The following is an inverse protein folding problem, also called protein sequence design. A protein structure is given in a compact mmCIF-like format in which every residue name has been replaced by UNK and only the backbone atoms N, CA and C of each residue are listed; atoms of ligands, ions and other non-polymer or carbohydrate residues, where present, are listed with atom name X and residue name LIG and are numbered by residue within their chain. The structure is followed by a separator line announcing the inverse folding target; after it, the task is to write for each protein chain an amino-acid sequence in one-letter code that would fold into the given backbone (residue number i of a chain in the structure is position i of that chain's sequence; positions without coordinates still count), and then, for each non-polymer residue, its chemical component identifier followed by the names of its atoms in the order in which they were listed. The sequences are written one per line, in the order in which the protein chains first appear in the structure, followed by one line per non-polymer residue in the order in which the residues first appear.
data_IF_780474494963
#
_entry.id   IF_780474494963
#
_cell.length_a   1.000
_cell.length_b   1.000
_cell.length_c   1.000
_cell.angle_alpha   90.00
_cell.angle_beta   90.00
_cell.angle_gamma   90.00
#
_symmetry.space_group_name_H-M   'P 1'
#
loop_
_entity.id
_entity.type
_entity.pdbx_description
1 polymer ?
#
# COMPACT_ATOMS: atom_id res chain seq x y z
N UNK A 1 -14.84 -54.71 3.16
CA UNK A 1 -13.74 -54.49 2.32
C UNK A 1 -14.39 -52.96 2.41
N UNK A 2 -14.44 -51.92 2.73
CA UNK A 2 -14.86 -50.27 2.77
C UNK A 2 -13.66 -50.16 1.41
N UNK A 3 -14.60 -49.55 0.56
CA UNK A 3 -14.07 -49.07 -0.68
C UNK A 3 -13.47 -47.25 0.16
N UNK A 4 -12.40 -47.21 0.24
CA UNK A 4 -12.27 -45.97 0.18
C UNK A 4 -12.31 -45.23 -0.91
N UNK A 5 -12.84 -44.19 -0.45
CA UNK A 5 -13.28 -42.97 -1.47
C UNK A 5 -12.29 -42.39 -1.72
N UNK A 6 -10.99 -42.56 -2.98
CA UNK A 6 -10.02 -41.98 -3.09
C UNK A 6 -10.55 -40.24 -2.96
N UNK A 7 -10.01 -39.46 -2.03
CA UNK A 7 -10.71 -38.11 -2.25
C UNK A 7 -9.72 -37.36 -3.73
N UNK A 8 -11.14 -36.85 -4.21
CA UNK A 8 -10.33 -36.11 -5.52
C UNK A 8 -10.14 -35.19 -5.36
N UNK A 9 -9.71 -34.62 -3.69
CA UNK A 9 -9.07 -33.23 -3.11
C UNK A 9 -8.14 -33.16 -2.31
N UNK A 10 -6.89 -32.79 -2.55
CA UNK A 10 -6.00 -32.09 -2.02
C UNK A 10 -5.61 -31.52 -0.84
N UNK A 11 -5.26 -31.91 0.09
CA UNK A 11 -5.09 -30.56 1.17
C UNK A 11 -3.95 -30.38 1.45
N UNK A 12 -3.91 -29.36 1.06
CA UNK A 12 -2.33 -28.57 1.12
C UNK A 12 -1.79 -27.65 1.43
N UNK A 13 -2.56 -27.11 1.96
CA UNK A 13 -2.93 -25.34 2.89
C UNK A 13 -1.82 -25.32 3.92
N UNK A 14 -1.93 -26.43 4.56
CA UNK A 14 -1.15 -26.86 5.82
C UNK A 14 0.80 -26.91 5.19
N UNK A 15 0.77 -27.17 4.32
CA UNK A 15 2.07 -27.61 4.12
C UNK A 15 2.95 -26.37 2.67
N UNK A 16 3.77 -25.79 3.90
CA UNK A 16 4.33 -24.51 3.66
C UNK A 16 5.48 -24.50 2.42
N UNK A 17 5.96 -25.95 2.27
CA UNK A 17 6.97 -26.11 1.28
C UNK A 17 6.18 -25.84 -0.05
N UNK A 18 4.87 -26.28 -0.78
CA UNK A 18 4.00 -25.86 -1.32
C UNK A 18 4.27 -24.38 -1.23
N UNK A 19 3.60 -23.68 -0.56
CA UNK A 19 3.59 -22.10 -0.60
C UNK A 19 4.75 -21.39 -0.69
N UNK A 20 6.02 -22.27 -0.42
CA UNK A 20 7.58 -21.45 -0.41
C UNK A 20 7.59 -21.79 -2.51
N UNK A 21 7.21 -22.83 -2.80
CA UNK A 21 7.39 -22.95 -4.26
C UNK A 21 6.53 -21.89 -4.77
N UNK A 22 5.46 -21.85 -4.41
CA UNK A 22 4.15 -20.74 -5.13
C UNK A 22 4.81 -19.64 -5.15
N UNK A 23 6.04 -19.17 -4.17
CA UNK A 23 6.74 -17.72 -4.15
C UNK A 23 7.71 -17.51 -4.78
N UNK A 24 8.38 -18.60 -4.57
CA UNK A 24 9.49 -18.49 -5.69
C UNK A 24 9.36 -18.60 -7.08
N UNK A 25 8.36 -19.12 -7.90
CA UNK A 25 8.07 -19.07 -9.07
C UNK A 25 6.70 -17.91 -9.47
N UNK A 26 6.82 -17.09 -9.17
CA UNK A 26 5.45 -16.52 -9.14
C UNK A 26 5.07 -16.34 -10.80
N UNK A 27 5.45 -15.89 -11.68
CA UNK A 27 5.82 -15.83 -13.22
C UNK A 27 4.87 -17.19 -13.57
N UNK A 28 5.62 -18.90 -13.24
CA UNK A 28 5.00 -19.67 -13.72
C UNK A 28 3.39 -19.95 -13.59
N UNK A 29 2.69 -19.45 -12.97
CA UNK A 29 1.64 -19.61 -12.27
C UNK A 29 0.53 -18.14 -12.50
N UNK A 30 0.92 -17.20 -12.04
CA UNK A 30 0.70 -15.75 -12.09
C UNK A 30 0.57 -15.49 -13.96
N UNK A 31 -0.46 -15.98 -14.49
CA UNK A 31 -0.52 -15.26 -15.83
C UNK A 31 -1.30 -13.88 -16.47
N UNK A 32 -2.00 -13.62 -15.54
CA UNK A 32 -2.77 -12.18 -15.28
C UNK A 32 -3.02 -11.45 -14.51
N UNK A 33 -2.29 -10.41 -13.57
CA UNK A 33 -3.09 -9.03 -12.58
C UNK A 33 -3.93 -8.09 -13.15
N UNK A 34 -5.18 -7.94 -12.74
CA UNK A 34 -6.01 -6.76 -12.83
C UNK A 34 -6.17 -6.21 -11.67
N UNK A 35 -5.83 -4.93 -11.37
CA UNK A 35 -5.97 -3.72 -10.26
C UNK A 35 -6.90 -2.87 -10.35
N UNK A 36 -7.47 -2.32 -9.97
CA UNK A 36 -8.64 -1.39 -10.30
C UNK A 36 -8.75 -0.32 -8.81
N UNK A 37 -7.99 0.85 -8.89
CA UNK A 37 -8.14 1.82 -7.95
C UNK A 37 -9.33 2.75 -7.91
N UNK A 38 -9.80 2.95 -7.26
CA UNK A 38 -11.62 3.37 -7.25
C UNK A 38 -11.55 4.21 -6.61
N UNK A 39 -11.39 5.76 -6.75
CA UNK A 39 -11.50 7.06 -5.72
C UNK A 39 -12.88 7.10 -5.51
N UNK A 40 -13.40 6.97 -4.52
CA UNK A 40 -15.05 7.37 -3.87
C UNK A 40 -15.14 8.60 -2.89
N UNK A 41 -13.83 8.96 -1.95
CA UNK A 41 -14.12 9.47 -1.04
C UNK A 41 -12.67 10.44 -0.73
N UNK A 42 -12.82 11.22 0.42
CA UNK A 42 -11.90 12.38 0.45
C UNK A 42 -10.40 11.98 1.36
N UNK A 43 -10.49 10.86 1.43
CA UNK A 43 -9.55 10.39 1.90
C UNK A 43 -9.37 8.65 2.64
N UNK A 44 -10.41 8.14 1.53
CA UNK A 44 -9.91 6.77 0.97
C UNK A 44 -10.49 6.24 -0.39
N UNK A 45 -9.35 5.19 -1.18
CA UNK A 45 -10.10 4.77 -2.17
C UNK A 45 -10.22 3.06 -2.32
N UNK A 46 -11.04 2.65 -3.47
CA UNK A 46 -10.97 1.55 -2.87
C UNK A 46 -10.13 0.82 -4.23
N UNK A 47 -9.21 -0.42 -3.34
CA UNK A 47 -8.41 -1.14 -4.47
C UNK A 47 -9.60 -2.60 -4.55
N UNK A 48 -9.13 -3.02 -6.06
CA UNK A 48 -9.77 -4.30 -6.04
C UNK A 48 -8.96 -4.70 -6.98
N UNK A 49 -8.91 -6.29 -7.49
CA UNK A 49 -7.47 -6.81 -7.81
C UNK A 49 -7.95 -8.47 -8.13
N UNK A 50 -7.80 -8.68 -9.65
CA UNK A 50 -8.19 -9.94 -9.84
C UNK A 50 -7.06 -10.75 -10.59
N UNK A 51 -6.54 -11.67 -10.22
CA UNK A 51 -5.60 -12.49 -10.19
C UNK A 51 -5.99 -14.05 -11.24
N UNK A 52 -5.53 -13.81 -12.41
CA UNK A 52 -5.35 -15.30 -13.42
C UNK A 52 -4.52 -15.65 -13.31
N UNK A 53 -4.97 -16.83 -12.71
CA UNK A 53 -3.84 -18.44 -12.29
C UNK A 53 -4.08 -19.43 -13.46
N UNK A 54 -2.85 -19.86 -14.38
CA UNK A 54 -2.61 -21.02 -14.89
C UNK A 54 -3.17 -22.34 -13.97
N UNK A 55 -3.51 -23.05 -15.05
CA UNK A 55 -3.04 -24.64 -14.07
C UNK A 55 -1.97 -24.85 -13.16
N UNK A 56 -2.33 -25.71 -12.18
CA UNK A 56 -1.44 -25.70 -11.05
C UNK A 56 -0.93 -26.79 -11.16
N UNK A 57 -1.34 -28.23 -11.76
CA UNK A 57 -1.15 -29.65 -11.62
C UNK A 57 0.14 -30.07 -12.25
N UNK A 58 1.02 -29.21 -13.04
CA UNK A 58 2.22 -29.32 -13.74
C UNK A 58 3.39 -28.75 -12.53
N UNK A 59 3.01 -27.36 -11.39
CA UNK A 59 3.91 -27.15 -10.38
C UNK A 59 3.70 -27.85 -9.69
N UNK A 60 2.92 -28.24 -8.69
CA UNK A 60 2.36 -29.30 -7.83
C UNK A 60 2.70 -30.74 -8.01
N UNK A 61 3.22 -31.27 -8.97
CA UNK A 61 3.39 -32.50 -9.69
C UNK A 61 3.76 -33.25 -8.24
N UNK A 62 4.61 -33.09 -7.63
CA UNK A 62 5.35 -34.11 -6.48
C UNK A 62 4.46 -34.05 -4.99
N UNK A 63 2.88 -33.22 -5.36
CA UNK A 63 2.36 -32.78 -3.74
C UNK A 63 0.77 -32.92 -4.22
N UNK A 64 0.50 -33.59 -5.85
CA UNK A 64 -0.62 -33.99 -6.12
C UNK A 64 -0.71 -35.29 -6.69
N UNK A 65 -1.47 -36.46 -6.83
CA UNK A 65 -1.74 -37.49 -8.05
C UNK A 65 -2.52 -37.39 -8.90
N UNK A 66 -2.45 -38.31 -9.88
CA UNK A 66 -3.48 -37.79 -11.24
C UNK A 66 -4.87 -38.07 -10.91
N UNK A 67 -5.58 -38.48 -9.66
CA UNK A 67 -6.62 -38.58 -9.37
C UNK A 67 -7.47 -37.03 -8.67
N UNK A 68 -6.56 -36.35 -8.27
CA UNK A 68 -6.87 -35.28 -7.58
C UNK A 68 -7.09 -34.41 -9.06
N UNK A 69 -8.88 -33.79 -8.74
CA UNK A 69 -9.24 -32.54 -9.31
C UNK A 69 -9.04 -31.20 -8.88
N UNK A 70 -9.05 -31.29 -7.54
CA UNK A 70 -8.93 -30.06 -6.89
C UNK A 70 -8.00 -30.27 -5.77
N UNK A 71 -7.37 -28.98 -5.36
CA UNK A 71 -6.52 -28.95 -4.40
C UNK A 71 -6.97 -27.43 -2.96
N UNK A 72 -6.84 -27.44 -1.71
CA UNK A 72 -7.06 -26.87 -1.02
C UNK A 72 -5.63 -26.18 -0.60
N UNK A 73 -4.97 -24.82 -1.23
CA UNK A 73 -3.83 -24.24 -0.79
C UNK A 73 -4.07 -23.29 0.00
N UNK A 74 -2.52 -22.57 0.05
CA UNK A 74 -2.37 -21.51 0.95
C UNK A 74 -1.48 -20.84 -0.57
N UNK A 75 -2.35 -19.89 -1.12
CA UNK A 75 -1.73 -18.93 -2.34
C UNK A 75 -1.35 -17.68 -1.86
N UNK A 76 -0.70 -17.22 -2.07
CA UNK A 76 -0.20 -15.61 -2.32
C UNK A 76 -0.63 -14.98 -3.45
N UNK A 77 -1.43 -14.19 -3.13
CA UNK A 77 -2.44 -13.66 -4.14
C UNK A 77 -2.26 -11.98 -4.43
N UNK A 78 -1.49 -11.35 -3.58
CA UNK A 78 -0.82 -10.55 -3.71
C UNK A 78 -0.13 -9.81 -2.78
N UNK A 79 1.40 -8.54 -3.13
CA UNK A 79 1.99 -8.08 -1.78
C UNK A 79 1.49 -6.89 -1.99
N UNK A 80 0.73 -6.77 -0.11
CA UNK A 80 0.25 -5.69 0.67
C UNK A 80 1.39 -5.00 1.20
N UNK A 81 1.24 -3.80 1.36
CA UNK A 81 1.37 -2.90 2.36
C UNK A 81 1.09 -3.51 4.35
N UNK A 82 2.15 -3.10 4.75
CA UNK A 82 2.11 -4.13 6.38
C UNK A 82 0.84 -2.86 6.55
N UNK A 83 -0.11 -3.00 7.52
CA UNK A 83 -1.19 -2.21 8.13
C UNK A 83 -2.33 -3.33 8.52
N UNK A 84 -3.36 -2.18 8.85
CA UNK A 84 -5.11 -2.53 9.51
C UNK A 84 -5.09 -2.93 7.35
N UNK A 85 -5.81 -4.36 7.14
CA UNK A 85 -6.96 -4.41 6.02
C UNK A 85 -8.30 -3.87 6.29
N UNK A 86 -8.19 -2.80 5.70
CA UNK A 86 -10.44 -2.11 5.99
C UNK A 86 -10.61 -2.69 4.55
N UNK A 87 -12.17 -2.95 5.09
CA UNK A 87 -13.25 -3.69 4.21
C UNK A 87 -12.23 -4.43 3.50
N UNK A 88 -11.54 -5.45 3.82
CA UNK A 88 -11.34 -6.56 2.85
C UNK A 88 -12.20 -7.75 2.86
N UNK A 89 -12.46 -8.10 1.46
CA UNK A 89 -13.01 -9.35 1.07
C UNK A 89 -11.78 -9.75 0.02
N UNK A 90 -12.26 -11.35 0.43
CA UNK A 90 -11.28 -12.23 -0.87
C UNK A 90 -12.63 -13.73 -1.37
N UNK A 91 -12.07 -13.80 -2.91
CA UNK A 91 -12.57 -14.57 -3.19
C UNK A 91 -11.76 -15.76 -4.14
N UNK A 92 -12.39 -16.88 -4.04
CA UNK A 92 -11.61 -17.97 -4.53
C UNK A 92 -11.98 -18.56 -5.72
N UNK A 93 -12.11 -19.09 -6.51
CA UNK A 93 -12.97 -20.14 -7.82
C UNK A 93 -13.61 -20.86 -7.50
N UNK A 94 -14.07 -21.68 -6.55
CA UNK A 94 -14.84 -22.35 -5.96
C UNK A 94 -15.59 -21.73 -4.92
N UNK A 95 -15.49 -20.46 -4.07
CA UNK A 95 -16.16 -19.97 -3.57
C UNK A 95 -15.26 -19.06 -2.38
N UNK A 96 -15.49 -19.35 -1.07
CA UNK A 96 -15.24 -19.32 -0.03
C UNK A 96 -13.26 -19.02 -0.10
N UNK A 97 -12.80 -17.57 0.34
CA UNK A 97 -11.16 -18.03 0.71
C UNK A 97 -11.05 -17.25 1.82
N UNK A 98 -10.14 -17.79 2.36
CA UNK A 98 -9.84 -17.35 4.76
C UNK A 98 -7.93 -17.15 4.48
N UNK A 99 -8.08 -15.54 4.63
CA UNK A 99 -6.77 -14.92 4.93
C UNK A 99 -6.13 -16.34 5.90
N UNK A 100 -4.71 -16.16 6.02
CA UNK A 100 -4.11 -16.64 6.89
C UNK A 100 -3.75 -15.92 7.57
N UNK A 101 -3.94 -16.28 8.85
CA UNK A 101 -3.27 -15.41 10.11
C UNK A 101 -1.73 -14.75 9.80
N UNK A 102 -1.35 -13.29 10.12
CA UNK A 102 -0.17 -12.77 9.98
C UNK A 102 1.11 -14.17 10.68
N UNK A 103 1.03 -14.38 11.84
CA UNK A 103 2.05 -15.15 12.15
C UNK A 103 2.38 -16.59 11.08
N UNK A 104 1.48 -16.96 10.53
CA UNK A 104 1.57 -17.89 9.55
C UNK A 104 1.41 -17.66 8.11
N UNK A 105 1.77 -16.46 8.02
CA UNK A 105 2.21 -15.68 6.79
C UNK A 105 3.79 -15.94 6.69
N UNK A 106 3.99 -15.17 7.74
CA UNK A 106 5.60 -14.84 8.21
C UNK A 106 6.52 -16.19 8.24
N UNK A 107 5.85 -17.31 8.84
CA UNK A 107 6.56 -18.70 8.69
C UNK A 107 7.06 -18.82 7.19
N UNK A 108 6.09 -18.85 6.48
CA UNK A 108 5.87 -19.10 4.60
C UNK A 108 6.91 -18.15 4.18
N UNK A 109 6.54 -16.79 4.47
CA UNK A 109 7.50 -16.42 4.32
C UNK A 109 9.26 -16.17 4.47
N UNK A 110 9.78 -16.45 5.69
CA UNK A 110 11.06 -17.11 6.42
C UNK A 110 11.43 -18.39 5.38
N UNK A 111 10.15 -19.52 5.82
CA UNK A 111 10.60 -20.87 4.89
C UNK A 111 11.38 -20.16 3.51
N UNK A 112 10.56 -19.26 2.53
CA UNK A 112 11.37 -19.06 1.31
C UNK A 112 12.55 -18.57 1.19
N UNK A 113 12.41 -17.38 2.00
CA UNK A 113 14.13 -16.92 2.58
C UNK A 113 14.71 -18.26 2.83
N UNK A 114 15.10 -19.18 3.87
CA UNK A 114 15.46 -20.02 4.09
C UNK A 114 15.62 -21.17 2.78
N UNK A 115 15.09 -20.88 1.61
CA UNK A 115 14.90 -21.98 0.36
C UNK A 115 15.60 -21.03 -0.61
N UNK A 116 15.70 -19.87 -0.67
CA UNK A 116 16.10 -18.80 -1.06
C UNK A 116 18.47 -19.13 -0.74
N UNK A 117 18.68 -18.91 0.71
CA UNK A 117 19.69 -19.09 1.17
C UNK A 117 20.19 -19.81 0.95
N UNK A 118 19.64 -21.74 0.84
CA UNK A 118 20.03 -23.08 0.85
C UNK A 118 20.27 -23.24 -0.87
N UNK A 119 19.57 -22.55 -1.38
CA UNK A 119 20.17 -22.49 -2.90
C UNK A 119 21.04 -21.73 -3.37
N UNK A 120 21.54 -21.07 -2.29
CA UNK A 120 22.60 -20.28 -2.25
C UNK A 120 24.42 -20.53 -1.49
N UNK A 121 23.66 -22.22 -1.61
CA UNK A 121 24.50 -22.84 -0.27
C UNK A 121 24.94 -22.72 1.45
N UNK A 122 23.92 -21.73 1.93
CA UNK A 122 24.04 -21.51 3.17
C UNK A 122 22.49 -22.29 3.84
N UNK A 123 22.50 -23.39 4.29
CA UNK A 123 21.35 -23.64 5.66
C UNK A 123 21.41 -22.57 6.62
N UNK A 124 19.87 -22.33 7.16
CA UNK A 124 19.91 -21.44 8.12
C UNK A 124 19.94 -22.21 9.62
N UNK A 125 20.40 -21.85 10.39
CA UNK A 125 20.39 -22.19 11.91
C UNK A 125 18.17 -22.25 12.23
N UNK A 126 18.04 -23.13 13.00
CA UNK A 126 16.36 -23.01 13.44
C UNK A 126 16.34 -21.68 13.90
N UNK A 127 17.20 -21.47 14.66
CA UNK A 127 17.20 -20.11 15.67
C UNK A 127 16.72 -18.43 14.85
N UNK A 128 17.93 -18.60 13.55
CA UNK A 128 18.23 -17.77 12.33
C UNK A 128 16.75 -17.90 11.67
N UNK A 129 16.17 -18.80 11.67
CA UNK A 129 14.91 -18.95 10.73
C UNK A 129 13.40 -18.68 11.66
N UNK A 130 13.81 -18.94 13.09
CA UNK A 130 12.55 -18.45 13.97
C UNK A 130 12.92 -16.58 13.89
N UNK A 131 13.89 -16.36 13.88
CA UNK A 131 14.47 -14.75 13.99
C UNK A 131 13.65 -14.03 12.56
N UNK A 132 13.82 -14.77 11.76
CA UNK A 132 13.24 -14.00 10.21
C UNK A 132 12.29 -14.51 10.38
N UNK A 133 11.64 -15.57 10.96
CA UNK A 133 10.08 -14.91 11.09
C UNK A 133 9.18 -14.38 11.67
N UNK A 134 9.87 -13.70 12.84
CA UNK A 134 9.44 -13.45 13.11
C UNK A 134 10.16 -11.30 13.18
N UNK A 135 10.85 -11.26 12.00
CA UNK A 135 11.21 -10.08 11.59
C UNK A 135 10.24 -9.78 10.34
N UNK A 136 9.63 -10.92 9.98
CA UNK A 136 8.81 -10.28 8.77
C UNK A 136 7.27 -10.37 9.18
N UNK A 137 7.18 -11.45 10.65
CA UNK A 137 5.88 -10.94 10.91
C UNK A 137 5.30 -9.60 11.96
N UNK A 138 6.54 -9.12 12.54
CA UNK A 138 7.17 -7.81 12.88
C UNK A 138 5.51 -6.40 12.23
N UNK A 139 4.78 -5.95 13.49
CA UNK A 139 3.69 -5.39 13.01
C UNK A 139 3.88 -3.74 13.19
N UNK A 140 4.99 -3.18 14.02
CA UNK A 140 5.27 -2.23 14.29
C UNK A 140 4.36 -1.26 15.34
N UNK A 141 3.09 -2.15 15.18
CA UNK A 141 1.51 -1.14 16.08
C UNK A 141 1.87 -0.39 17.22
N UNK A 142 3.07 -0.78 17.94
CA UNK A 142 3.50 -0.27 19.02
C UNK A 142 3.86 1.21 19.03
N UNK A 143 4.89 1.31 17.55
CA UNK A 143 5.16 2.81 16.80
C UNK A 143 4.53 3.55 16.88
N UNK A 144 3.09 3.38 15.76
CA UNK A 144 2.13 3.67 15.69
C UNK A 144 0.90 4.22 16.60
N UNK A 145 0.72 4.04 17.73
CA UNK A 145 0.18 4.18 18.96
C UNK A 145 0.91 5.63 19.45
N UNK A 146 2.06 5.40 19.77
CA UNK A 146 2.89 5.55 21.38
C UNK A 146 3.84 6.96 20.67
N UNK A 147 4.21 7.08 19.53
CA UNK A 147 4.58 8.17 18.88
C UNK A 147 6.44 7.54 19.01
N UNK A 148 7.03 8.64 18.80
CA UNK A 148 8.51 8.93 18.25
C UNK A 148 8.93 8.09 19.79
N UNK A 149 9.23 6.91 19.85
CA UNK A 149 10.20 6.54 21.15
C UNK A 149 11.36 6.35 20.82
N UNK A 150 12.61 6.51 21.90
CA UNK A 150 14.58 5.46 21.23
C UNK A 150 13.88 4.03 21.25
N UNK A 151 15.11 3.16 20.82
CA UNK A 151 15.17 1.98 20.75
C UNK A 151 15.51 1.10 22.15
N UNK A 152 16.08 2.38 22.94
CA UNK A 152 15.76 1.88 24.53
C UNK A 152 15.15 1.69 25.19
N UNK A 153 14.30 2.71 25.41
CA UNK A 153 12.70 2.90 25.88
C UNK A 153 12.00 1.64 25.62
N UNK A 154 12.03 1.40 24.18
CA UNK A 154 11.24 0.43 23.46
C UNK A 154 11.77 -1.03 23.92
N UNK A 155 12.91 -1.33 24.10
CA UNK A 155 13.50 -2.53 24.70
C UNK A 155 12.85 -2.85 26.44
N UNK A 156 13.11 -1.77 26.94
CA UNK A 156 13.00 -1.58 28.63
C UNK A 156 11.22 -2.10 28.41
N UNK A 157 10.60 -1.16 28.07
CA UNK A 157 9.35 -1.69 27.88
C UNK A 157 8.39 -2.86 27.40
N UNK A 158 9.06 -3.18 26.34
CA UNK A 158 8.66 -4.81 25.83
C UNK A 158 9.11 -6.13 26.44
N UNK A 159 10.30 -5.43 27.27
CA UNK A 159 11.38 -6.70 28.11
C UNK A 159 10.78 -6.27 29.86
N UNK A 160 10.23 -5.72 30.06
CA UNK A 160 9.95 -5.49 31.27
C UNK A 160 10.87 -5.16 32.26
N UNK A 161 12.59 -5.10 31.47
CA UNK A 161 13.55 -4.52 32.58
C UNK A 161 14.45 -3.98 32.23
N UNK A 162 15.34 -3.49 33.11
CA UNK A 162 16.10 -2.41 32.12
C UNK A 162 17.53 -3.70 31.24
N UNK A 163 17.81 -2.61 30.75
CA UNK A 163 19.01 -3.05 29.85
C UNK A 163 20.66 -2.39 29.55
N UNK A 164 21.54 -2.74 29.82
CA UNK A 164 22.96 -2.07 29.88
C UNK A 164 23.39 -1.16 28.34
N UNK A 165 23.64 -0.23 28.75
CA UNK A 165 23.68 0.64 27.42
C UNK A 165 24.72 0.11 26.68
N UNK A 166 25.88 -1.02 27.45
CA UNK A 166 26.60 -1.61 26.29
C UNK A 166 26.06 -2.97 25.31
N UNK A 167 24.84 -2.93 25.65
CA UNK A 167 24.21 -4.31 25.31
C UNK A 167 22.83 -3.63 24.06
N UNK A 168 22.80 -2.18 24.39
CA UNK A 168 21.86 -1.26 23.74
C UNK A 168 22.59 -0.84 22.24
N UNK A 169 24.15 -0.30 22.85
CA UNK A 169 24.91 -0.20 21.63
C UNK A 169 25.43 -0.83 20.78
N UNK A 170 25.52 -2.17 21.32
CA UNK A 170 26.01 -3.55 20.45
C UNK A 170 24.91 -3.60 19.53
N UNK A 171 23.58 -3.54 19.63
CA UNK A 171 22.37 -4.34 19.47
C UNK A 171 21.82 -2.86 17.98
N UNK A 172 22.11 -1.99 18.68
CA UNK A 172 22.18 -0.87 17.55
C UNK A 172 23.57 -0.61 16.45
N UNK A 173 24.32 -1.21 16.79
CA UNK A 173 25.85 -1.18 15.93
C UNK A 173 25.19 -2.59 14.98
N UNK A 174 24.80 -3.75 15.28
CA UNK A 174 24.11 -4.92 14.69
C UNK A 174 23.21 -4.42 13.41
N UNK A 175 22.06 -3.36 13.87
CA UNK A 175 20.91 -2.97 13.05
C UNK A 175 21.99 -1.72 11.86
N UNK A 176 23.20 -0.99 12.60
CA UNK A 176 23.40 0.00 11.20
C UNK A 176 24.00 -0.86 10.36
N UNK A 177 24.90 -2.10 10.61
CA UNK A 177 25.40 -2.97 9.33
C UNK A 177 24.69 -3.65 8.80
N UNK A 178 22.87 -4.05 9.34
CA UNK A 178 22.05 -4.53 8.32
C UNK A 178 21.31 -3.53 7.66
N UNK A 179 21.45 -2.43 8.26
CA UNK A 179 20.54 -1.21 7.30
C UNK A 179 21.68 -0.63 6.51
N UNK A 180 23.07 -0.93 6.44
CA UNK A 180 23.93 -0.47 5.10
C UNK A 180 23.77 -1.22 4.16
N UNK A 181 23.28 -3.04 3.84
CA UNK A 181 23.12 -3.82 2.79
C UNK A 181 21.84 -3.39 2.54
N UNK A 182 20.26 -3.29 3.38
CA UNK A 182 19.45 -3.17 2.44
C UNK A 182 18.40 -2.30 2.40
N UNK A 183 19.17 -1.17 3.32
CA UNK A 183 18.31 0.31 2.68
C UNK A 183 18.60 0.42 1.31
N UNK A 184 19.78 0.33 0.34
CA UNK A 184 19.59 0.92 -0.81
C UNK A 184 18.91 -0.18 -1.48
N UNK A 185 18.15 -1.52 -0.90
CA UNK A 185 17.08 -2.53 -1.47
C UNK A 185 15.52 -1.63 -0.90
N UNK A 186 15.30 -0.93 -0.28
CA UNK A 186 14.24 -0.39 0.03
C UNK A 186 13.84 1.00 -0.74
N UNK A 187 13.28 0.83 -1.17
CA UNK A 187 12.15 1.86 -2.41
C UNK A 187 11.65 2.83 -1.41
N UNK A 188 11.15 3.10 -0.01
CA UNK A 188 10.75 4.12 0.78
C UNK A 188 10.81 3.74 1.76
N UNK A 189 11.21 4.01 2.99
CA UNK A 189 11.65 4.23 4.56
C UNK A 189 10.48 5.35 5.33
N UNK A 190 9.65 4.08 6.13
CA UNK A 190 9.18 4.59 6.95
C UNK A 190 9.30 4.06 8.69
N UNK A 191 9.91 5.24 9.14
CA UNK A 191 10.61 5.96 10.45
C UNK A 191 10.66 3.97 11.07
N UNK A 192 10.46 2.80 10.98
CA UNK A 192 11.21 1.69 11.45
C UNK A 192 10.96 0.75 10.35
N UNK A 193 12.02 0.01 10.48
CA UNK A 193 12.09 -1.49 9.55
C UNK A 193 13.03 -2.84 10.21
N UNK A 194 11.94 -3.72 10.89
CA UNK A 194 12.48 -4.77 11.79
C UNK A 194 13.65 -5.56 10.75
N UNK A 195 13.94 -5.79 9.08
CA UNK A 195 15.26 -5.88 8.67
C UNK A 195 16.39 -5.76 8.98
N UNK A 196 16.07 -4.29 8.83
CA UNK A 196 17.11 -3.30 8.79
C UNK A 196 17.92 -3.27 10.47
N UNK A 197 16.50 -3.31 11.44
CA UNK A 197 17.00 -3.16 12.73
C UNK A 197 16.17 -4.47 13.64
N UNK A 198 17.04 -5.73 13.55
CA UNK A 198 16.48 -6.78 13.98
C UNK A 198 16.29 -6.74 15.83
N UNK A 199 16.96 -5.40 15.86
CA UNK A 199 16.69 -5.65 17.64
C UNK A 199 15.22 -5.29 17.86
N UNK A 200 14.30 -4.84 17.03
CA UNK A 200 12.83 -4.33 16.98
C UNK A 200 12.07 -5.57 17.70
N UNK A 201 12.56 -6.98 17.08
CA UNK A 201 11.92 -7.84 17.37
C UNK A 201 12.06 -9.13 18.77
N UNK A 202 13.64 -8.31 19.42
CA UNK A 202 14.05 -8.97 20.81
C UNK A 202 12.79 -9.19 21.45
N UNK A 203 11.78 -8.19 21.87
CA UNK A 203 11.39 -9.01 23.06
C UNK A 203 9.89 -9.66 22.72
N UNK A 204 10.00 -9.67 21.21
CA UNK A 204 9.05 -11.30 20.95
C UNK A 204 9.92 -12.33 20.96
N UNK A 205 11.12 -12.81 20.94
CA UNK A 205 12.26 -13.43 20.54
C UNK A 205 11.88 -13.92 22.24
N UNK A 206 11.98 -12.92 23.11
CA UNK A 206 11.92 -13.13 24.99
C UNK A 206 10.74 -13.80 24.99
N UNK A 207 9.63 -13.24 24.44
CA UNK A 207 8.63 -14.00 24.97
C UNK A 207 7.97 -15.11 24.79
N UNK A 208 8.45 -15.54 23.11
CA UNK A 208 8.58 -17.05 22.44
C UNK A 208 9.76 -17.96 23.29
N UNK A 209 10.39 -17.50 23.72
CA UNK A 209 11.64 -18.25 24.35
C UNK A 209 12.39 -19.21 23.54
N UNK A 210 12.66 -18.05 22.72
CA UNK A 210 13.49 -18.54 21.47
C UNK A 210 14.97 -18.05 21.91
N UNK A 211 15.01 -17.04 22.44
CA UNK A 211 16.38 -16.95 23.52
C UNK A 211 15.94 -16.47 24.81
N UNK A 212 17.18 -16.56 26.06
CA UNK A 212 16.89 -16.70 27.28
C UNK A 212 17.50 -15.54 28.09
N UNK A 213 18.66 -15.18 27.27
CA UNK A 213 19.61 -14.00 27.55
C UNK A 213 20.20 -13.10 26.93
N UNK A 214 20.33 -11.76 27.10
CA UNK A 214 21.08 -10.88 26.03
C UNK A 214 21.80 -11.22 25.52
N UNK A 215 23.03 -11.81 26.38
CA UNK A 215 24.11 -12.57 25.24
C UNK A 215 23.64 -13.50 24.21
N UNK A 216 22.28 -14.40 24.10
CA UNK A 216 22.00 -15.15 23.53
C UNK A 216 21.56 -14.31 22.22
N UNK A 217 20.41 -13.08 22.64
CA UNK A 217 20.02 -12.34 21.71
C UNK A 217 21.20 -11.50 20.98
N UNK A 218 22.07 -11.39 21.44
CA UNK A 218 23.18 -10.63 20.51
C UNK A 218 23.96 -11.42 20.00
N UNK A 219 24.04 -12.57 19.59
CA UNK A 219 24.53 -13.87 19.06
C UNK A 219 23.93 -14.16 18.06
N UNK A 220 22.71 -14.30 18.48
CA UNK A 220 21.33 -14.28 17.21
C UNK A 220 21.35 -13.20 15.94
N UNK A 221 21.66 -12.10 16.89
CA UNK A 221 21.55 -11.09 15.58
C UNK A 221 22.82 -10.51 15.31
N UNK A 222 23.83 -10.84 15.49
CA UNK A 222 25.16 -11.33 15.21
C UNK A 222 24.99 -12.01 14.03
N UNK A 223 24.58 -13.41 14.18
CA UNK A 223 24.27 -14.33 13.14
C UNK A 223 23.69 -14.09 12.13
N UNK A 224 22.09 -13.28 12.40
CA UNK A 224 21.70 -12.54 11.26
C UNK A 224 22.66 -11.25 10.63
N UNK A 225 23.42 -10.50 10.68
CA UNK A 225 24.19 -9.90 10.60
C UNK A 225 25.16 -10.31 9.86
N UNK A 226 26.09 -11.50 9.91
CA UNK A 226 26.80 -12.57 8.82
C UNK A 226 25.94 -13.29 8.30
N UNK A 227 24.85 -13.30 7.83
CA UNK A 227 24.15 -13.84 6.96
C UNK A 227 23.84 -12.70 5.93
N UNK A 228 23.40 -11.67 6.39
CA UNK A 228 23.44 -10.64 5.27
C UNK A 228 24.53 -10.27 4.59
N UNK A 229 26.06 -10.04 5.40
CA UNK A 229 27.23 -10.05 4.64
C UNK A 229 27.40 -10.96 4.04
N UNK A 230 27.37 -11.84 4.25
CA UNK A 230 27.91 -13.42 3.57
C UNK A 230 27.02 -13.17 2.08
N UNK A 231 25.52 -12.73 2.26
CA UNK A 231 24.97 -12.45 0.91
C UNK A 231 25.13 -11.49 -0.05
N UNK A 232 25.60 -10.49 0.63
CA UNK A 232 25.40 -8.80 0.07
C UNK A 232 27.33 -9.43 -0.72
N UNK A 233 27.93 -9.97 -0.32
CA UNK A 233 29.45 -10.34 -0.94
C UNK A 233 28.88 -11.35 -1.85
N UNK A 234 28.07 -11.94 -2.05
CA UNK A 234 27.74 -12.70 -3.11
C UNK A 234 26.71 -12.42 -4.43
N UNK A 235 26.25 -11.33 -3.69
CA UNK A 235 25.44 -10.58 -5.09
C UNK A 235 26.27 -9.98 -6.09
N UNK A 236 26.67 -10.26 -7.16
CA UNK A 236 27.42 -9.71 -8.24
C UNK A 236 26.64 -8.18 -8.23
N UNK A 237 28.30 -7.12 -8.70
CA UNK A 237 27.60 -6.19 -9.64
C UNK A 237 26.85 -6.01 -10.38
N UNK A 238 27.26 -7.46 -11.62
CA UNK A 238 26.59 -7.65 -13.07
C UNK A 238 25.39 -8.01 -13.08
N UNK A 239 24.43 -7.70 -14.03
CA UNK A 239 22.84 -7.23 -14.14
C UNK A 239 21.91 -8.82 -13.94
N UNK A 240 22.56 -9.42 -13.73
CA UNK A 240 22.00 -11.38 -13.51
C UNK A 240 21.77 -11.17 -12.31
N UNK A 241 20.21 -11.50 -12.39
CA UNK A 241 19.37 -11.55 -10.96
C UNK A 241 19.95 -12.94 -10.10
N UNK A 242 20.39 -13.34 -8.85
CA UNK A 242 20.90 -14.45 -8.04
C UNK A 242 20.18 -14.54 -6.87
N UNK A 243 20.32 -16.01 -6.24
CA UNK A 243 18.90 -16.22 -5.31
C UNK A 243 19.62 -15.28 -4.03
N UNK A 244 20.99 -14.66 -4.22
CA UNK A 244 21.73 -14.02 -3.19
C UNK A 244 21.02 -12.45 -3.12
N UNK A 245 20.81 -11.60 -4.08
CA UNK A 245 20.10 -10.49 -4.70
C UNK A 245 18.45 -10.98 -4.45
N UNK A 246 17.83 -11.95 -4.76
CA UNK A 246 16.18 -12.21 -4.48
C UNK A 246 16.27 -12.48 -2.97
N UNK A 247 17.21 -12.61 -2.32
CA UNK A 247 16.67 -13.23 -0.58
C UNK A 247 16.67 -11.49 -0.01
N UNK A 248 17.76 -10.66 -0.38
CA UNK A 248 18.14 -9.06 0.01
C UNK A 248 17.06 -8.53 -0.47
N UNK A 249 16.44 -8.53 -1.62
CA UNK A 249 15.45 -7.51 -1.88
C UNK A 249 13.88 -8.23 -1.33
N UNK A 250 13.85 -9.67 -1.35
CA UNK A 250 12.07 -10.21 -1.17
C UNK A 250 12.32 -9.60 0.72
N UNK A 251 13.84 -9.82 1.68
CA UNK A 251 13.43 -9.31 2.79
C UNK A 251 13.58 -7.92 2.90
N UNK A 252 14.57 -7.05 2.17
CA UNK A 252 14.17 -5.75 2.05
C UNK A 252 12.98 -5.15 1.74
N UNK A 253 11.73 -5.81 0.69
CA UNK A 253 10.44 -5.99 0.58
C UNK A 253 9.35 -6.15 1.71
N UNK A 254 10.01 -7.39 2.45
CA UNK A 254 9.31 -7.73 3.63
C UNK A 254 9.44 -6.96 4.90
N UNK A 255 10.18 -5.65 4.69
CA UNK A 255 10.17 -4.90 5.65
C UNK A 255 9.14 -4.10 6.31
N UNK A 256 8.54 -3.67 4.58
CA UNK A 256 7.45 -2.95 4.48
C UNK A 256 5.91 -3.70 3.99
N UNK A 257 6.21 -4.21 2.82
CA UNK A 257 5.06 -5.15 2.85
C UNK A 257 5.07 -6.69 3.27
N UNK A 258 3.79 -7.45 2.73
CA UNK A 258 3.86 -9.00 2.72
C UNK A 258 3.14 -9.72 2.29
N UNK A 259 3.33 -10.53 1.91
CA UNK A 259 2.41 -11.31 0.75
C UNK A 259 0.98 -11.62 1.51
N UNK A 260 -0.04 -11.72 0.69
CA UNK A 260 -1.86 -11.88 1.24
C UNK A 260 -1.30 -13.10 0.78
N UNK A 261 -1.39 -13.83 1.58
CA UNK A 261 -1.54 -15.27 1.87
C UNK A 261 -3.15 -15.70 2.27
N UNK A 262 -4.02 -16.32 1.64
CA UNK A 262 -5.49 -16.68 1.93
C UNK A 262 -5.38 -18.10 1.21
N UNK A 263 -5.97 -19.39 1.80
CA UNK A 263 -6.22 -20.47 1.83
C UNK A 263 -7.12 -20.45 0.97
N UNK A 264 -7.66 -21.77 -0.09
CA UNK A 264 -8.88 -21.44 -0.96
C UNK A 264 -8.76 -23.05 -1.79
N UNK A 265 -9.73 -23.48 -2.38
CA UNK A 265 -9.83 -24.58 -3.14
C UNK A 265 -9.71 -24.70 -4.72
N UNK A 266 -8.92 -24.85 -5.09
CA UNK A 266 -8.48 -24.01 -6.49
C UNK A 266 -9.05 -25.77 -7.82
N UNK A 267 -9.18 -25.71 -8.64
CA UNK A 267 -8.82 -26.36 -9.57
C UNK A 267 -7.51 -26.73 -10.23
N UNK A 268 -7.01 -27.94 -10.14
CA UNK A 268 -5.76 -28.50 -10.63
C UNK A 268 -5.50 -28.20 -12.11
N UNK A 269 -6.14 -28.57 -13.05
CA UNK A 269 -6.24 -28.33 -14.53
C UNK A 269 -6.72 -27.58 -15.15
N UNK A 270 -7.35 -26.24 -14.70
CA UNK A 270 -8.44 -25.45 -15.26
C UNK A 270 -7.65 -24.07 -14.82
N UNK A 271 -7.63 -23.09 -15.99
CA UNK A 271 -7.03 -21.86 -15.41
C UNK A 271 -8.17 -21.26 -14.52
N UNK A 272 -8.00 -20.12 -13.71
CA UNK A 272 -8.81 -20.23 -12.31
C UNK A 272 -8.45 -18.51 -12.14
N UNK A 273 -9.59 -17.98 -11.17
CA UNK A 273 -9.39 -16.48 -10.98
C UNK A 273 -9.59 -16.47 -9.37
N UNK A 274 -8.70 -15.78 -8.73
CA UNK A 274 -8.51 -15.26 -7.68
C UNK A 274 -9.12 -13.32 -7.46
N UNK A 275 -10.25 -13.15 -6.52
CA UNK A 275 -10.55 -11.81 -6.95
C UNK A 275 -10.39 -11.18 -5.15
N UNK A 276 -10.14 -10.16 -4.88
CA UNK A 276 -10.04 -9.25 -3.43
C UNK A 276 -10.17 -7.79 -3.76
N UNK A 277 -11.24 -7.87 -2.54
CA UNK A 277 -10.96 -5.81 -2.55
C UNK A 277 -10.39 -5.31 -1.38
N UNK A 278 -9.83 -4.60 -1.24
CA UNK A 278 -9.88 -3.24 0.04
C UNK A 278 -9.58 -1.97 -0.26
N UNK A 279 -10.11 -1.35 0.74
CA UNK A 279 -9.84 0.14 0.94
C UNK A 279 -8.82 0.69 1.27
N UNK A 280 -8.55 1.69 0.92
CA UNK A 280 -7.01 2.10 0.91
C UNK A 280 -7.06 3.59 1.31
N UNK A 281 -5.94 4.02 2.28
CA UNK A 281 -6.19 5.18 2.65
C UNK A 281 -5.63 6.54 1.65
N UNK A 282 -6.03 7.78 1.42
CA UNK A 282 -6.10 8.10 0.37
C UNK A 282 -5.64 9.78 1.08
N UNK A 283 -4.34 10.15 0.62
CA UNK A 283 -3.72 11.19 1.39
C UNK A 283 -4.07 12.63 0.17
N UNK A 284 -4.69 13.34 0.28
CA UNK A 284 -5.11 14.32 -0.99
C UNK A 284 -4.26 15.57 -0.21
N UNK A 285 -3.65 16.36 -1.14
CA UNK A 285 -3.06 17.49 -0.46
C UNK A 285 -3.87 18.03 -0.61
N UNK A 286 -3.88 19.64 0.35
CA UNK A 286 -5.43 20.14 0.45
C UNK A 286 -4.85 21.56 -0.34
N UNK A 287 -4.05 22.17 -1.05
CA UNK A 287 -3.70 23.15 -2.00
C UNK A 287 -3.75 22.40 -3.72
N UNK A 288 -3.14 21.33 -4.02
CA UNK A 288 -2.59 20.90 -5.15
C UNK A 288 -3.47 19.48 -5.94
N UNK A 289 -4.61 19.42 -4.68
CA UNK A 289 -5.44 18.30 -5.08
C UNK A 289 -4.79 17.07 -5.82
N UNK A 290 -3.66 16.79 -5.23
CA UNK A 290 -2.63 15.86 -5.72
C UNK A 290 -2.56 14.66 -4.65
N UNK A 291 -2.70 13.61 -5.40
CA UNK A 291 -2.31 12.20 -4.66
C UNK A 291 -1.80 11.00 -5.61
N UNK A 292 -1.09 10.00 -4.36
CA UNK A 292 -0.42 9.08 -4.88
C UNK A 292 -0.99 7.66 -4.38
N UNK A 293 -0.64 6.57 -5.24
CA UNK A 293 -1.36 5.25 -4.30
C UNK A 293 0.04 4.78 -5.44
N UNK A 294 0.52 3.07 -4.61
CA UNK A 294 1.32 2.62 -4.72
C UNK A 294 0.53 1.10 -5.53
N UNK A 295 1.69 0.92 -6.68
CA UNK A 295 0.47 -0.76 -7.05
C UNK A 295 1.85 -1.41 -8.08
N UNK A 296 1.67 -3.01 -7.94
CA UNK A 296 2.57 -3.70 -8.29
C UNK A 296 2.53 -3.94 -9.68
N UNK A 297 3.50 -4.15 -10.74
CA UNK A 297 3.38 -4.42 -11.97
C UNK A 297 4.29 -5.75 -12.77
N UNK A 298 5.32 -5.79 -11.78
CA UNK A 298 5.83 -7.27 -12.25
C UNK A 298 5.47 -8.14 -11.46
N UNK A 299 4.31 -8.98 -11.01
CA UNK A 299 3.78 -9.60 -9.62
C UNK A 299 2.99 -10.93 -10.60
N UNK A 300 2.66 -10.57 -11.97
CA UNK A 300 2.40 -11.48 -13.16
C UNK A 300 3.04 -11.43 -14.08
N UNK A 301 2.85 -12.21 -15.18
CA UNK A 301 3.10 -12.30 -16.53
C UNK A 301 1.95 -11.32 -17.54
N UNK A 302 1.25 -10.18 -17.20
CA UNK A 302 1.32 -9.25 -17.54
C UNK A 302 0.24 -8.50 -16.14
N UNK A 303 0.62 -7.22 -16.13
CA UNK A 303 -0.20 -6.56 -15.56
C UNK A 303 -1.05 -5.09 -16.41
N UNK A 304 -2.37 -5.01 -15.52
CA UNK A 304 -3.56 -4.10 -16.04
C UNK A 304 -3.78 -3.21 -14.96
N UNK A 305 -3.52 -1.73 -14.88
CA UNK A 305 -4.10 -1.46 -13.33
C UNK A 305 -4.91 0.08 -14.09
N UNK A 306 -6.06 0.25 -13.38
CA UNK A 306 -6.72 1.14 -13.89
C UNK A 306 -7.50 2.01 -12.99
N UNK A 307 -6.72 3.08 -12.84
CA UNK A 307 -6.87 4.76 -12.00
C UNK A 307 -8.42 4.89 -12.66
N UNK A 308 -9.40 5.19 -11.63
CA UNK A 308 -10.95 5.66 -11.54
C UNK A 308 -11.32 6.37 -10.70
N UNK A 309 -12.40 7.52 -11.06
CA UNK A 309 -13.19 8.89 -10.08
C UNK A 309 -14.41 8.60 -10.39
N UNK A 310 -14.79 7.79 -9.40
CA UNK A 310 -16.28 7.50 -9.11
C UNK A 310 -17.53 8.83 -8.55
N UNK A 311 -16.77 9.76 -8.33
CA UNK A 311 -17.51 11.15 -8.33
C UNK A 311 -17.81 11.58 -9.26
N UNK A 312 -19.54 11.29 -10.24
CA UNK A 312 -19.36 12.43 -11.60
C UNK A 312 -18.84 13.87 -11.38
N UNK A 313 -18.28 14.50 -10.36
CA UNK A 313 -18.39 15.77 -10.01
C UNK A 313 -16.77 16.74 -10.12
N UNK A 314 -16.51 15.33 -10.16
CA UNK A 314 -14.55 15.44 -10.23
C UNK A 314 -14.47 14.78 -11.43
N UNK A 315 -12.86 15.03 -11.80
CA UNK A 315 -12.02 14.77 -12.86
C UNK A 315 -10.68 13.95 -12.57
N UNK A 316 -10.11 13.42 -13.10
CA UNK A 316 -8.60 13.16 -13.16
C UNK A 316 -7.90 14.26 -14.13
N UNK A 317 -6.96 15.25 -13.42
CA UNK A 317 -6.75 16.99 -13.78
C UNK A 317 -5.12 16.30 -14.53
N UNK A 318 -4.34 15.56 -13.94
CA UNK A 318 -3.34 14.96 -14.22
C UNK A 318 -2.86 14.00 -14.14
N UNK A 319 -2.30 12.96 -14.53
CA UNK A 319 -1.89 11.48 -14.54
C UNK A 319 -0.35 11.05 -14.86
N UNK A 320 0.08 10.59 -13.69
CA UNK A 320 1.62 10.04 -14.18
C UNK A 320 1.94 8.90 -13.58
N UNK A 321 2.59 7.67 -14.31
CA UNK A 321 2.95 6.41 -14.12
C UNK A 321 4.26 6.34 -13.31
N UNK A 322 5.04 6.96 -12.08
CA UNK A 322 6.45 7.18 -12.00
C UNK A 322 7.38 5.78 -11.59
N UNK A 323 8.31 5.66 -11.92
CA UNK A 323 9.15 4.76 -10.87
C UNK A 323 9.51 4.82 -9.39
N UNK A 324 9.73 4.14 -8.88
CA UNK A 324 9.27 4.47 -6.78
C UNK A 324 10.59 5.15 -6.91
N UNK A 325 11.97 4.83 -7.51
CA UNK A 325 13.27 5.30 -6.71
C UNK A 325 13.69 6.32 -7.79
N UNK A 326 12.94 6.55 -8.87
CA UNK A 326 13.57 7.56 -9.79
C UNK A 326 12.74 8.18 -10.22
N UNK A 327 12.35 9.74 -9.75
CA UNK A 327 11.24 10.41 -10.14
C UNK A 327 10.84 10.72 -12.11
N UNK A 328 11.36 9.62 -12.48
CA UNK A 328 11.13 9.34 -14.18
C UNK A 328 10.19 8.39 -13.97
N UNK A 329 9.29 8.40 -15.41
CA UNK A 329 8.45 7.15 -16.34
C UNK A 329 9.53 6.02 -15.71
N UNK A 330 7.76 5.19 -15.45
CA UNK A 330 7.97 4.01 -15.30
C UNK A 330 8.05 3.22 -16.33
N UNK A 331 9.37 1.97 -16.50
CA UNK A 331 9.86 1.74 -18.01
C UNK A 331 8.75 0.10 -18.02
N UNK A 332 8.22 0.16 -18.76
CA UNK A 332 7.17 -1.08 -19.08
C UNK A 332 5.70 -0.86 -18.70
N UNK A 333 5.73 0.83 -18.38
CA UNK A 333 4.13 0.78 -18.19
C UNK A 333 3.43 1.70 -19.11
N UNK A 334 2.55 1.20 -20.44
CA UNK A 334 2.34 1.88 -21.19
C UNK A 334 0.70 2.33 -21.01
N UNK A 335 0.27 3.83 -21.28
CA UNK A 335 -0.96 3.67 -20.92
C UNK A 335 -1.61 3.87 -22.28
N UNK A 336 -2.38 3.28 -22.42
CA UNK A 336 -3.58 2.67 -23.91
C UNK A 336 -4.48 3.83 -23.51
N UNK A 337 -5.20 3.97 -22.63
CA UNK A 337 -6.63 4.79 -22.35
C UNK A 337 -6.52 5.71 -20.82
N UNK A 338 -7.27 7.10 -21.88
CA UNK A 338 -7.24 7.82 -20.64
C UNK A 338 -8.77 8.47 -21.00
N UNK A 339 -9.34 9.06 -20.29
CA UNK A 339 -10.61 9.46 -20.41
C UNK A 339 -10.75 10.75 -19.02
N UNK A 340 -11.69 11.70 -18.85
CA UNK A 340 -11.52 12.43 -17.55
C UNK A 340 -12.02 12.04 -15.99
N UNK A 341 -12.04 10.98 -16.16
CA UNK A 341 -12.45 10.03 -14.77
C UNK A 341 -11.72 8.83 -14.95
N UNK A 342 -11.28 7.99 -16.21
CA UNK A 342 -10.25 7.08 -15.71
C UNK A 342 -8.69 6.71 -16.37
N UNK A 343 -7.66 6.30 -16.28
CA UNK A 343 -6.96 5.95 -16.99
C UNK A 343 -6.23 4.52 -16.07
N UNK A 344 -5.96 3.87 -17.66
CA UNK A 344 -5.46 2.18 -17.42
C UNK A 344 -4.00 2.57 -17.78
N UNK A 345 -3.58 1.84 -17.55
CA UNK A 345 -2.10 1.02 -17.75
C UNK A 345 -1.97 -0.20 -17.88
N UNK A 346 -0.89 -0.92 -18.78
CA UNK A 346 -0.37 -2.00 -19.20
C UNK A 346 0.70 -2.25 -19.26
N UNK A 347 1.27 -3.32 -18.19
CA UNK A 347 2.58 -3.87 -18.11
C UNK A 347 2.96 -5.35 -18.42
N UNK A 348 3.81 -5.59 -19.46
CA UNK A 348 3.93 -6.97 -20.18
C UNK A 348 5.55 -7.02 -20.58
N UNK A 349 6.35 -6.53 -20.31
CA UNK A 349 7.90 -6.36 -20.89
C UNK A 349 8.43 -7.20 -19.43
N UNK A 350 8.90 -7.93 -20.16
CA UNK A 350 9.98 -8.70 -18.92
C UNK A 350 10.79 -7.42 -17.74
N UNK A 351 11.70 -6.61 -18.72
CA UNK A 351 12.30 -5.46 -17.48
C UNK A 351 11.52 -4.33 -17.42
N UNK A 352 10.11 -4.46 -17.17
CA UNK A 352 8.92 -3.66 -16.18
C UNK A 352 9.91 -3.92 -14.75
N UNK A 353 9.58 -2.51 -14.47
CA UNK A 353 9.53 -2.36 -12.87
C UNK A 353 8.70 -3.16 -11.81
N UNK A 354 9.21 -3.53 -10.92
CA UNK A 354 8.07 -4.26 -9.68
C UNK A 354 6.95 -3.30 -9.69
N UNK A 355 7.42 -2.43 -8.68
CA UNK A 355 6.80 -1.27 -8.69
C UNK A 355 6.71 -0.30 -9.21
N UNK A 356 5.43 0.70 -9.19
CA UNK A 356 5.07 2.36 -10.18
C UNK A 356 4.17 2.54 -8.94
N UNK A 357 4.53 4.42 -8.78
CA UNK A 357 3.75 5.22 -8.22
C UNK A 357 2.94 6.46 -9.29
N UNK A 358 1.90 5.78 -8.94
CA UNK A 358 0.84 6.21 -9.46
C UNK A 358 0.34 7.72 -8.89
N UNK A 359 0.54 8.76 -9.59
CA UNK A 359 0.46 10.05 -9.22
C UNK A 359 -0.33 11.00 -9.88
N UNK A 360 -1.32 11.24 -8.96
CA UNK A 360 -2.64 12.40 -9.97
C UNK A 360 -3.31 13.22 -9.17
N UNK A 361 -3.80 14.36 -9.79
CA UNK A 361 -4.27 15.54 -9.68
C UNK A 361 -5.79 15.55 -9.66
N UNK A 362 -6.72 15.73 -9.11
CA UNK A 362 -8.24 15.97 -8.44
C UNK A 362 -8.21 17.43 -9.06
N UNK A 363 -9.18 17.63 -10.28
CA UNK A 363 -10.06 18.83 -9.65
C UNK A 363 -11.49 18.72 -10.35
N UNK A 364 -12.60 19.51 -10.01
CA UNK A 364 -14.20 19.84 -10.50
C UNK A 364 -13.87 19.26 -11.96
N UNK A 365 -15.32 18.89 -12.20
CA UNK A 365 -15.62 18.88 -13.82
C UNK A 365 -15.22 20.47 -14.53
N UNK A 366 -14.31 20.70 -15.30
CA UNK A 366 -14.51 21.90 -16.38
C UNK A 366 -15.97 22.98 -15.89
N UNK A 367 -16.88 22.49 -16.16
CA UNK A 367 -18.22 23.75 -16.17
C UNK A 367 -18.35 23.69 -15.01
N UNK A 368 -18.23 22.74 -13.60
CA UNK A 368 -18.48 23.06 -11.83
C UNK A 368 -17.06 24.00 -11.91
N UNK A 369 -16.09 23.71 -12.03
CA UNK A 369 -15.04 24.48 -11.80
C UNK A 369 -14.87 25.94 -12.13
N UNK A 370 -15.29 26.61 -12.93
CA UNK A 370 -15.30 28.31 -12.84
C UNK A 370 -16.53 28.78 -12.39
N UNK A 371 -17.67 28.44 -11.97
CA UNK A 371 -19.08 28.91 -11.32
C UNK A 371 -18.47 29.68 -10.14
N UNK A 372 -18.07 29.22 -9.70
CA UNK A 372 -18.07 29.56 -7.72
C UNK A 372 -16.89 30.76 -8.06
N UNK A 373 -15.78 30.59 -8.75
CA UNK A 373 -15.06 31.65 -9.09
C UNK A 373 -15.10 32.92 -9.92
N UNK A 374 -16.20 32.74 -10.76
CA UNK A 374 -16.93 33.85 -11.76
C UNK A 374 -18.01 34.32 -10.41
N UNK A 375 -18.68 33.92 -9.96
CA UNK A 375 -19.52 34.49 -8.36
C UNK A 375 -18.62 35.40 -7.63
N UNK A 376 -17.55 34.48 -6.89
CA UNK A 376 -16.76 35.38 -6.42
C UNK A 376 -16.31 36.67 -6.76
N UNK A 377 -15.78 36.59 -8.02
CA UNK A 377 -15.47 37.70 -8.76
C UNK A 377 -16.06 38.70 -9.05
N UNK A 378 -17.28 38.16 -9.51
CA UNK A 378 -18.63 39.65 -9.65
C UNK A 378 -18.99 39.74 -8.13
N UNK A 379 -19.11 39.11 -6.78
CA UNK A 379 -19.51 40.05 -5.37
C UNK A 379 -18.60 40.42 -5.37
N UNK A 380 -16.98 40.55 -5.57
CA UNK A 380 -15.94 41.32 -5.30
C UNK A 380 -16.15 42.75 -6.08
N UNK A 381 -16.61 42.73 -7.46
CA UNK A 381 -16.27 44.05 -8.25
C UNK A 381 -17.91 44.38 -7.70
N UNK A 382 -19.12 44.51 -7.19
CA UNK A 382 -19.96 45.07 -6.92
C UNK A 382 -19.63 45.37 -5.91
N UNK A 383 -18.97 44.87 -4.73
CA UNK A 383 -18.22 45.38 -3.13
C UNK A 383 -17.58 46.51 -3.92
N UNK A 384 -16.72 46.74 -4.51
CA UNK A 384 -15.83 47.58 -4.76
C UNK A 384 -16.51 48.76 -5.57
N UNK A 385 -17.61 48.14 -6.20
CA UNK A 385 -18.36 49.41 -6.76
C UNK A 385 -19.38 50.31 -5.54
N UNK A 386 -19.65 49.25 -5.01
CA UNK A 386 -20.18 49.91 -3.86
C UNK A 386 -19.71 51.16 -2.89
N UNK A 387 -18.35 50.12 -2.60
CA UNK A 387 -17.22 51.59 -1.97
C UNK A 387 -17.26 52.66 -2.51
N UNK A 388 -17.30 52.96 -3.94
CA UNK A 388 -16.69 53.54 -4.88
C UNK A 388 -18.25 54.85 -4.96
N UNK A 389 -19.02 54.17 -5.26
CA UNK A 389 -20.72 55.03 -4.77
C UNK A 389 -20.98 55.64 -4.17
N UNK A 390 -20.69 54.94 -2.63
CA UNK A 390 -21.32 55.51 -1.45
C UNK A 390 -22.59 55.63 -1.27
N UNK A 391 -23.46 54.51 -1.88
CA UNK A 391 -25.32 54.58 -1.93
C UNK A 391 -25.85 55.11 -0.90
N UNK A 392 -26.29 56.12 -0.79
CA UNK A 392 -27.21 56.79 0.33
C UNK A 392 -28.29 56.37 0.66
N UNK A 393 -29.17 55.47 -0.27
CA UNK A 393 -30.47 54.93 0.04
C UNK A 393 -30.84 53.12 0.28
N UNK A 394 -31.93 52.76 1.06
CA UNK A 394 -31.94 51.37 0.88
C UNK A 394 -32.41 50.64 -0.10
N UNK A 395 -33.12 51.52 -1.17
CA UNK A 395 -33.02 50.48 -2.31
C UNK A 395 -32.29 50.82 -3.21
N UNK A 396 -30.88 51.32 -3.29
CA UNK A 396 -29.65 51.07 -4.10
C UNK A 396 -28.84 49.90 -3.27
N UNK A 397 -29.12 49.62 -1.90
CA UNK A 397 -28.65 48.64 -1.02
C UNK A 397 -29.29 47.30 -1.56
N UNK A 398 -30.74 47.32 -1.97
CA UNK A 398 -31.72 46.20 -2.16
C UNK A 398 -30.82 45.28 -3.38
N UNK A 399 -30.07 46.05 -4.12
CA UNK A 399 -29.79 45.10 -5.67
C UNK A 399 -29.07 44.46 -5.30
N UNK A 400 -28.44 44.38 -3.90
CA UNK A 400 -27.22 43.40 -3.78
C UNK A 400 -27.96 42.08 -3.37
N UNK A 401 -29.16 42.34 -3.45
CA UNK A 401 -30.00 40.63 -2.45
C UNK A 401 -29.61 39.71 -3.48
N UNK A 402 -29.68 39.71 -4.77
CA UNK A 402 -29.76 39.19 -5.79
C UNK A 402 -28.29 38.54 -6.12
N UNK A 403 -27.14 38.93 -6.27
CA UNK A 403 -26.02 38.32 -6.41
C UNK A 403 -25.92 37.35 -5.08
N UNK A 404 -26.14 37.97 -3.72
CA UNK A 404 -25.55 37.71 -2.17
C UNK A 404 -26.33 36.15 -2.54
N UNK A 405 -28.17 35.94 -3.04
CA UNK A 405 -28.78 34.87 -2.96
C UNK A 405 -28.56 34.14 -3.96
N UNK A 406 -27.40 34.51 -5.21
CA UNK A 406 -27.18 33.32 -5.90
C UNK A 406 -25.98 32.69 -5.26
N UNK A 407 -24.96 33.35 -4.80
CA UNK A 407 -23.54 33.21 -4.47
C UNK A 407 -23.98 32.42 -2.86
N UNK A 408 -25.45 32.55 -2.37
CA UNK A 408 -25.52 31.57 -0.87
C UNK A 408 -25.78 30.67 -1.60
N UNK A 409 -26.81 30.40 -2.80
CA UNK A 409 -27.05 29.30 -3.23
C UNK A 409 -26.56 27.98 -3.79
N UNK A 410 -25.54 28.73 -4.49
CA UNK A 410 -23.73 27.71 -4.95
C UNK A 410 -22.86 27.40 -3.85
N UNK A 411 -22.91 27.80 -2.95
CA UNK A 411 -22.63 27.55 -1.23
C UNK A 411 -23.19 26.64 -0.49
N UNK A 412 -24.97 26.57 -0.82
CA UNK A 412 -25.80 25.36 0.08
C UNK A 412 -25.91 24.50 -0.95
N UNK A 413 -25.37 24.22 -2.08
CA UNK A 413 -25.40 23.53 -3.26
C UNK A 413 -24.51 22.12 -2.66
N UNK A 414 -25.30 21.20 -1.86
CA UNK A 414 -24.71 20.34 -1.42
C UNK A 414 -24.31 19.13 -2.35
N UNK A 415 -23.09 19.09 -1.71
CA UNK A 415 -21.68 18.10 -2.35
C UNK A 415 -22.53 16.62 -1.82
N UNK A 416 -22.95 15.77 -3.16
CA UNK A 416 -23.54 14.65 -2.92
C UNK A 416 -22.03 13.77 -1.93
N UNK A 417 -21.31 14.13 -1.67
CA UNK A 417 -19.84 13.31 -1.49
C UNK A 417 -18.90 13.76 -0.57
N UNK A 418 -18.04 13.64 -0.03
CA UNK A 418 -16.89 13.75 0.72
C UNK A 418 -16.08 14.41 -0.42
N UNK A 419 -15.77 13.62 -1.30
CA UNK A 419 -14.33 13.79 -2.28
C UNK A 419 -14.80 15.25 -2.76
N UNK A 420 -15.64 15.40 -3.44
CA UNK A 420 -16.17 16.87 -4.32
C UNK A 420 -15.88 18.16 -3.13
N UNK A 421 -16.73 17.87 -1.82
CA UNK A 421 -16.52 18.86 -1.09
C UNK A 421 -15.48 19.08 -0.87
N UNK A 422 -14.23 18.96 -0.65
CA UNK A 422 -12.68 18.76 -0.50
C UNK A 422 -11.81 19.33 -1.39
N UNK A 423 -12.77 18.81 -2.88
CA UNK A 423 -11.70 19.74 -4.06
C UNK A 423 -11.95 20.72 -3.97
N UNK A 424 -13.41 21.14 -3.47
CA UNK A 424 -14.21 22.84 -3.92
C UNK A 424 -13.88 23.93 -3.27
N UNK A 425 -13.19 22.92 -1.56
CA UNK A 425 -12.69 23.79 -0.65
C UNK A 425 -12.22 25.15 -1.08
N UNK A 426 -11.53 25.42 -1.94
CA UNK A 426 -10.52 26.70 -1.77
C UNK A 426 -11.56 27.16 -2.53
N UNK A 427 -12.25 26.92 -3.82
CA UNK A 427 -13.40 27.52 -4.71
C UNK A 427 -14.39 27.99 -4.08
N UNK A 428 -15.16 27.83 -2.82
CA UNK A 428 -15.91 27.64 -1.48
C UNK A 428 -15.50 28.51 -0.46
N UNK A 429 -14.36 28.64 -0.35
CA UNK A 429 -14.02 29.19 0.44
C UNK A 429 -13.40 30.62 0.10
N UNK A 430 -13.19 31.19 -0.99
CA UNK A 430 -13.20 32.47 -1.88
C UNK A 430 -14.28 32.88 -2.12
N UNK A 431 -15.42 32.48 -2.52
CA UNK A 431 -16.84 32.00 -2.43
C UNK A 431 -17.47 32.88 -1.16
N UNK A 432 -17.09 32.11 0.08
CA UNK A 432 -17.49 32.32 1.14
C UNK A 432 -17.05 33.90 1.76
N UNK A 433 -15.63 34.23 1.46
CA UNK A 433 -14.92 35.44 1.40
C UNK A 433 -15.27 36.85 1.08
N UNK A 434 -15.31 36.54 0.15
CA UNK A 434 -16.21 37.61 -1.32
C UNK A 434 -17.61 37.96 -1.00
N UNK A 435 -18.63 36.83 -0.21
CA UNK A 435 -19.91 37.56 0.02
C UNK A 435 -20.28 37.99 1.43
N UNK A 436 -19.07 37.39 2.61
CA UNK A 436 -19.11 38.12 3.90
C UNK A 436 -18.60 39.56 3.37
N UNK A 437 -17.50 39.90 3.06
CA UNK A 437 -16.87 40.94 2.41
C UNK A 437 -18.10 41.75 2.02
N UNK A 438 -18.82 41.59 0.95
CA UNK A 438 -19.86 41.94 0.62
C UNK A 438 -20.79 42.53 1.65
N UNK A 439 -21.34 41.46 2.46
CA UNK A 439 -22.15 41.91 3.72
C UNK A 439 -21.52 42.91 4.46
N UNK A 440 -20.04 42.62 4.78
CA UNK A 440 -19.70 43.79 5.99
C UNK A 440 -19.63 45.38 5.14
N UNK A 441 -18.92 45.10 3.95
CA UNK A 441 -18.92 46.62 3.63
C UNK A 441 -20.87 47.09 3.16
N UNK A 442 -21.88 46.42 2.72
CA UNK A 442 -22.72 46.55 2.92
C UNK A 442 -23.40 47.12 4.37
N UNK A 443 -23.46 46.46 5.22
CA UNK A 443 -23.39 47.05 6.55
C UNK A 443 -22.61 47.87 7.06
N UNK A 444 -21.67 47.82 6.97
CA UNK A 444 -20.63 49.28 7.09
C UNK A 444 -21.54 51.10 6.78
N UNK A 445 -21.45 50.62 5.19
CA UNK A 445 -22.17 52.30 4.49
C UNK A 445 -23.72 52.23 4.76
N UNK A 446 -24.07 51.28 5.55
CA UNK A 446 -25.72 51.27 6.35
C UNK A 446 -25.43 51.86 7.69
N UNK A 447 -24.58 51.98 8.30
CA UNK A 447 -23.92 52.41 9.49
C UNK A 447 -23.47 53.62 9.60
N UNK A 448 -23.04 53.90 8.83
CA UNK A 448 -21.71 55.11 8.69
C UNK A 448 -22.72 56.39 8.28
N UNK A 449 -23.92 56.14 7.14
CA UNK A 449 -25.23 57.30 7.90
C UNK A 449 -25.69 57.04 8.99
#
# INVERSE_FOLDING_TARGET
MSTAETSTKAALADNRAVTSLLISQPLEWRVRAVEELVIDSATSCQRRRSLQVAPLRTLLADYVTPTHETAILALNVAPMPRGPLMEFDIKGPNGAAWLLPRPEIARRQALYLGDLAAAHGRDLSEPVLSLLTTIVGFTGEWFSRNGPMSLEEYLEEGLGRSITADTVGYWRHIGDECRKILRPRVDEFRDYSAPENPALVIPELFAANIVASDKEASSLLAEYADLLDFLERQAPVDDLPTYADDFLNALADYGRNYDLIAAMEVPLDEPFIVKYSERRNLNISLFANTSQQSVFIADAQSNHVSLKVADPSVRLRQFSAKNFDLSGYAVGAYQPRQDDQSVAIYAHEAEREYRVNLQFSLAPLRRLEVVPYLAAAMLTLLTLALLEQQPNTLRDLAIIAGPAALAASVLLAREPTTLGSRIRLLSSTALFCALTFLLISSAYLYLAE
#
